data_IF_624024421296
#
_entry.id   IF_624024421296
#
_cell.length_a   1.000
_cell.length_b   1.000
_cell.length_c   1.000
_cell.angle_alpha   90.00
_cell.angle_beta   90.00
_cell.angle_gamma   90.00
#
_symmetry.space_group_name_H-M   'P 1'
#
loop_
_entity.id
_entity.type
_entity.pdbx_description
1 polymer ?
#
# COMPACT_ATOMS: atom_id res chain seq x y z
N UNK A 1 17.82 23.20 -2.35
CA UNK A 1 16.45 23.07 -1.61
C UNK A 1 15.89 23.79 -1.12
N UNK A 2 14.67 24.89 -1.51
CA UNK A 2 13.77 25.55 -1.15
C UNK A 2 13.19 24.88 1.00
N UNK A 3 14.17 25.64 1.55
CA UNK A 3 14.09 24.75 3.26
C UNK A 3 12.61 24.70 3.47
N UNK A 4 11.81 25.39 3.06
CA UNK A 4 10.41 25.24 3.56
C UNK A 4 9.04 24.58 2.22
N UNK A 5 8.35 24.00 2.62
CA UNK A 5 6.93 24.05 1.88
C UNK A 5 6.03 24.07 2.17
N UNK A 6 4.76 24.55 1.34
CA UNK A 6 3.42 25.12 1.96
C UNK A 6 2.28 24.36 1.12
N UNK A 7 1.32 23.94 1.53
CA UNK A 7 0.21 23.64 1.38
C UNK A 7 -1.03 23.96 1.59
N UNK A 8 -1.93 24.76 0.81
CA UNK A 8 -2.94 25.51 1.07
C UNK A 8 -4.51 24.53 0.71
N UNK A 9 -4.98 24.21 1.69
CA UNK A 9 -6.49 23.70 2.25
C UNK A 9 -7.12 23.69 2.15
N UNK A 10 -8.61 24.27 1.78
CA UNK A 10 -10.23 24.51 1.60
C UNK A 10 -10.11 25.47 1.04
N UNK A 11 -11.36 26.17 0.84
CA UNK A 11 -11.80 27.57 0.24
C UNK A 11 -11.82 26.79 -0.66
N UNK A 12 -12.27 28.03 -1.61
CA UNK A 12 -12.64 28.19 -3.11
C UNK A 12 -10.89 28.01 -3.95
N UNK A 13 -11.05 28.24 -4.92
CA UNK A 13 -9.97 28.33 -5.82
C UNK A 13 -9.16 29.39 -5.89
N UNK A 14 -9.99 30.30 -5.85
CA UNK A 14 -9.81 31.76 -5.57
C UNK A 14 -9.61 32.42 -4.30
N UNK A 15 -9.76 31.76 -3.19
CA UNK A 15 -8.95 32.32 -1.96
C UNK A 15 -7.95 31.56 -2.03
N UNK A 16 -7.79 30.14 -2.48
CA UNK A 16 -6.26 29.19 -2.28
C UNK A 16 -5.37 30.19 -3.22
N UNK A 17 -5.66 30.95 -4.74
CA UNK A 17 -4.75 31.65 -5.53
C UNK A 17 -4.31 32.53 -4.53
N UNK A 18 -5.25 33.60 -3.98
CA UNK A 18 -4.79 34.89 -3.40
C UNK A 18 -3.91 34.08 -1.79
N UNK A 19 -4.61 33.40 -1.35
CA UNK A 19 -3.90 32.90 0.00
C UNK A 19 -1.93 32.68 -0.50
N UNK A 20 -1.91 31.75 -1.45
CA UNK A 20 -0.66 31.71 -2.28
C UNK A 20 -0.05 33.05 -2.42
N UNK A 21 -0.50 33.76 -3.23
CA UNK A 21 0.09 35.16 -3.53
C UNK A 21 0.32 36.17 -1.84
N UNK A 22 -0.65 36.44 -1.17
CA UNK A 22 -0.23 36.57 -0.03
C UNK A 22 0.74 35.97 1.02
N UNK A 23 1.23 34.82 0.90
CA UNK A 23 2.50 34.32 1.42
C UNK A 23 3.49 34.38 0.29
N UNK A 24 3.38 34.47 -0.21
CA UNK A 24 4.40 34.38 -1.81
C UNK A 24 5.19 35.95 -1.44
N UNK A 25 4.33 36.84 -1.03
CA UNK A 25 4.88 38.20 -0.78
C UNK A 25 5.35 38.07 0.23
N UNK A 26 5.37 37.49 1.38
CA UNK A 26 5.97 37.41 2.79
C UNK A 26 7.41 36.43 2.73
N UNK A 27 6.93 35.37 2.14
CA UNK A 27 7.71 33.85 1.61
C UNK A 27 8.41 34.11 0.57
N UNK A 28 9.50 34.85 -0.28
CA UNK A 28 9.76 34.45 -1.76
C UNK A 28 10.14 33.27 -1.63
N UNK A 29 10.60 32.41 -0.84
CA UNK A 29 11.41 31.41 -1.80
C UNK A 29 10.83 30.07 -1.16
N UNK A 30 9.43 29.73 -0.84
CA UNK A 30 8.61 29.57 0.03
C UNK A 30 8.44 28.35 -1.79
N UNK A 31 8.27 26.99 -1.38
CA UNK A 31 7.91 26.43 -2.27
C UNK A 31 6.16 25.98 -2.08
N UNK A 32 4.74 25.96 -3.16
CA UNK A 32 3.84 25.93 -3.28
C UNK A 32 3.76 24.33 -3.43
N UNK A 33 3.00 23.20 -2.75
CA UNK A 33 3.09 22.14 -3.03
C UNK A 33 1.67 21.71 -4.20
N UNK A 34 1.50 20.73 -5.21
CA UNK A 34 0.40 20.67 -5.52
C UNK A 34 -0.25 19.47 -4.93
N UNK A 35 -1.44 19.05 -4.99
CA UNK A 35 -2.22 17.54 -4.47
C UNK A 35 -1.48 16.98 -5.11
N UNK A 36 -0.60 16.65 -6.01
CA UNK A 36 -0.06 15.51 -6.50
C UNK A 36 1.59 15.07 -5.51
N UNK A 37 2.28 16.17 -5.15
CA UNK A 37 3.17 16.82 -4.15
C UNK A 37 3.33 16.58 -2.99
N UNK A 38 1.98 16.64 -2.54
CA UNK A 38 1.58 16.42 -1.33
C UNK A 38 1.75 15.18 -0.35
N UNK A 39 3.21 14.61 0.20
CA UNK A 39 3.67 13.71 0.56
C UNK A 39 3.91 13.70 2.25
N UNK A 40 3.54 12.87 2.83
CA UNK A 40 3.66 13.17 4.56
C UNK A 40 4.65 11.95 4.86
N UNK A 41 5.90 12.22 5.62
CA UNK A 41 6.70 11.23 5.55
C UNK A 41 7.20 10.22 4.82
N UNK A 42 6.77 10.54 3.34
CA UNK A 42 7.41 9.69 2.03
C UNK A 42 5.79 8.95 1.74
N UNK A 43 4.61 9.07 2.56
CA UNK A 43 3.41 8.38 1.86
C UNK A 43 2.19 9.84 1.37
N UNK A 44 1.78 8.81 0.19
CA UNK A 44 0.83 10.28 -0.37
C UNK A 44 -0.08 10.60 0.36
N UNK A 45 -0.74 12.03 0.82
CA UNK A 45 -1.76 12.35 1.55
C UNK A 45 -3.20 12.45 0.05
N UNK A 46 -2.71 12.83 -0.53
CA UNK A 46 -4.12 12.90 -1.61
C UNK A 46 -4.10 12.13 -2.63
N UNK A 47 -5.32 11.65 -3.11
CA UNK A 47 -5.83 10.97 -4.58
C UNK A 47 -4.92 11.23 -5.63
N UNK A 48 -4.81 12.44 -5.99
CA UNK A 48 -3.84 12.35 -7.15
C UNK A 48 -2.35 12.38 -7.25
N UNK A 49 -2.02 12.23 -6.23
CA UNK A 49 -0.49 11.84 -6.04
C UNK A 49 -0.14 9.82 -5.69
N UNK A 50 -1.32 8.93 -5.43
CA UNK A 50 -1.40 8.26 -5.86
C UNK A 50 -0.55 7.08 -6.92
N UNK A 51 -1.48 7.68 -8.08
CA UNK A 51 -0.91 6.57 -8.84
C UNK A 51 0.68 6.97 -9.53
N UNK A 52 0.89 8.62 -9.37
CA UNK A 52 2.27 8.52 -9.58
C UNK A 52 3.28 7.78 -8.86
N UNK A 53 3.11 7.58 -7.12
CA UNK A 53 3.39 6.89 -6.38
C UNK A 53 3.86 5.52 -6.25
N UNK A 54 2.90 5.30 -6.90
CA UNK A 54 2.71 3.71 -7.32
C UNK A 54 3.73 3.10 -8.16
N UNK A 55 3.82 3.41 -9.28
CA UNK A 55 4.30 3.87 -10.62
C UNK A 55 5.45 3.69 -10.28
N UNK A 56 5.99 4.68 -9.66
CA UNK A 56 7.49 5.27 -8.99
C UNK A 56 7.91 4.30 -7.95
N UNK A 57 7.25 3.29 -7.12
CA UNK A 57 7.46 2.06 -6.71
C UNK A 57 7.96 0.84 -7.35
N UNK A 58 7.10 0.78 -8.25
CA UNK A 58 7.14 -0.11 -9.61
C UNK A 58 8.20 0.21 -10.15
N UNK A 59 8.85 1.07 -10.44
CA UNK A 59 9.64 1.36 -11.78
C UNK A 59 10.93 0.94 -10.60
N UNK A 60 11.02 1.61 -9.35
CA UNK A 60 12.27 0.98 -8.60
C UNK A 60 12.34 -0.16 -8.10
N UNK A 61 11.27 -1.06 -8.04
CA UNK A 61 11.23 -2.51 -7.92
C UNK A 61 11.66 -3.34 -9.41
N UNK A 62 11.33 -3.15 -10.44
CA UNK A 62 11.65 -3.32 -12.01
C UNK A 62 12.99 -2.98 -11.69
N UNK A 63 13.88 -1.57 -11.81
CA UNK A 63 15.36 -1.41 -11.61
C UNK A 63 15.70 -2.61 -10.46
N UNK A 64 15.36 -2.93 -9.12
CA UNK A 64 16.09 -3.78 -8.43
C UNK A 64 15.47 -5.58 -8.53
N UNK A 65 15.06 -5.31 -9.43
CA UNK A 65 14.98 -7.06 -9.96
C UNK A 65 15.73 -7.60 -11.20
N UNK A 66 16.41 -6.26 -12.00
CA UNK A 66 17.94 -6.30 -12.77
C UNK A 66 18.73 -6.82 -12.27
N UNK A 67 18.57 -6.33 -10.90
CA UNK A 67 20.03 -6.18 -10.09
C UNK A 67 20.26 -7.77 -9.25
N UNK A 68 18.93 -7.88 -8.89
CA UNK A 68 18.80 -9.33 -7.96
C UNK A 68 18.70 -10.57 -9.37
N UNK A 69 18.47 -10.50 -10.62
CA UNK A 69 18.73 -11.25 -11.77
C UNK A 69 20.86 -11.56 -11.81
N UNK A 70 21.66 -10.84 -10.94
CA UNK A 70 22.95 -10.96 -10.88
C UNK A 70 23.60 -11.62 -9.85
N UNK A 71 22.51 -12.14 -8.87
CA UNK A 71 22.56 -13.05 -7.83
C UNK A 71 22.67 -14.19 -8.02
N UNK A 72 23.40 -15.13 -7.06
CA UNK A 72 22.40 -16.21 -6.78
C UNK A 72 20.71 -16.95 -6.45
N UNK A 73 20.32 -17.64 -7.29
CA UNK A 73 19.02 -17.57 -7.21
C UNK A 73 18.63 -18.01 -5.62
N UNK A 74 18.92 -18.42 -4.89
CA UNK A 74 18.63 -18.44 -3.42
C UNK A 74 18.14 -17.21 -2.79
N UNK A 75 19.64 -16.59 -2.74
CA UNK A 75 20.06 -15.42 -2.32
C UNK A 75 18.80 -14.18 -2.68
N UNK A 76 18.73 -14.35 -4.46
CA UNK A 76 17.98 -13.13 -5.03
C UNK A 76 16.36 -13.52 -4.68
N UNK A 77 16.01 -14.49 -4.58
CA UNK A 77 14.64 -15.21 -3.96
C UNK A 77 14.49 -14.66 -2.24
N UNK A 78 15.27 -14.63 -1.76
CA UNK A 78 15.60 -14.03 -0.19
C UNK A 78 15.56 -12.65 0.09
N UNK A 79 16.45 -12.15 -0.64
CA UNK A 79 16.19 -10.66 -0.62
C UNK A 79 14.72 -9.69 -1.40
N UNK A 80 14.14 -10.66 -2.51
CA UNK A 80 13.41 -10.64 -3.08
C UNK A 80 11.64 -10.20 -2.17
N UNK A 81 12.06 -11.41 -1.14
CA UNK A 81 10.62 -11.56 -0.27
C UNK A 81 11.09 -10.97 0.89
N UNK A 82 11.87 -10.46 1.33
CA UNK A 82 12.38 -9.85 3.01
C UNK A 82 12.62 -8.30 2.93
N UNK A 83 13.40 -7.84 1.83
CA UNK A 83 13.80 -6.51 1.61
C UNK A 83 13.52 -5.90 0.72
N UNK A 84 12.74 -6.33 -0.37
CA UNK A 84 13.21 -5.30 -1.84
C UNK A 84 11.47 -4.96 -2.08
N UNK A 85 10.74 -6.18 -1.92
CA UNK A 85 9.33 -5.61 -2.96
C UNK A 85 8.84 -5.28 -2.00
N UNK A 86 7.44 -6.08 -1.17
CA UNK A 86 6.30 -5.51 -0.41
C UNK A 86 7.04 -4.77 1.29
N UNK A 87 8.21 -5.42 1.51
CA UNK A 87 8.71 -4.52 2.78
C UNK A 87 8.69 -2.77 2.49
N UNK A 88 9.11 -2.58 0.53
CA UNK A 88 9.37 -1.27 0.34
C UNK A 88 8.20 -0.68 -0.12
N UNK A 89 7.15 -0.82 -0.04
CA UNK A 89 5.99 -0.78 -0.67
C UNK A 89 5.04 -0.91 0.97
N UNK A 90 4.88 -1.40 1.34
CA UNK A 90 3.58 -1.60 2.70
C UNK A 90 4.17 -0.68 3.63
N UNK A 91 4.90 0.50 4.05
CA UNK A 91 4.58 2.03 4.22
C UNK A 91 3.29 2.61 3.80
N UNK A 92 3.39 2.70 2.34
CA UNK A 92 2.40 3.33 1.45
C UNK A 92 1.18 2.59 2.02
N UNK A 93 1.15 1.51 1.35
CA UNK A 93 0.02 0.74 1.79
C UNK A 93 -0.79 1.05 2.92
N UNK A 94 0.27 1.22 4.18
CA UNK A 94 -0.41 1.70 5.47
C UNK A 94 -0.61 2.78 5.32
N UNK A 95 -0.76 3.93 5.14
CA UNK A 95 -0.89 5.30 5.45
C UNK A 95 -1.82 5.65 4.15
N UNK A 96 -2.28 5.22 3.08
CA UNK A 96 -2.86 5.91 1.96
C UNK A 96 -3.70 5.09 1.47
N UNK A 97 -4.81 5.35 1.29
CA UNK A 97 -5.94 4.64 0.63
C UNK A 97 -6.01 3.94 -1.07
N UNK A 98 -4.83 3.44 -1.20
CA UNK A 98 -4.11 2.60 -2.26
C UNK A 98 -4.69 1.52 -3.21
N UNK A 99 -5.70 0.90 -2.53
CA UNK A 99 -6.15 -0.24 -2.69
C UNK A 99 -7.35 0.30 -3.32
N UNK A 100 -7.60 1.19 -3.67
CA UNK A 100 -8.81 1.64 -4.69
C UNK A 100 -8.01 1.80 -6.09
N UNK A 101 -7.00 1.49 -6.26
CA UNK A 101 -6.11 1.47 -7.91
C UNK A 101 -5.97 0.28 -7.99
N UNK A 102 -6.31 -1.01 -7.84
CA UNK A 102 -5.89 -2.25 -8.05
C UNK A 102 -5.13 -2.51 -8.90
N UNK A 103 -5.30 -1.95 -10.51
CA UNK A 103 -4.72 -1.87 -11.53
C UNK A 103 -2.78 -1.78 -11.62
N UNK A 104 -2.86 -0.65 -10.72
CA UNK A 104 -1.48 -0.22 -10.17
C UNK A 104 -0.98 -1.34 -9.11
N UNK A 105 -1.50 -1.65 -8.49
CA UNK A 105 -1.11 -2.68 -7.69
C UNK A 105 -0.43 -4.36 -7.79
N UNK A 106 -1.57 -4.85 -8.84
CA UNK A 106 -1.29 -5.84 -9.81
C UNK A 106 -0.07 -5.20 -10.93
N UNK A 107 0.25 -4.78 -11.46
CA UNK A 107 1.79 -3.88 -12.31
C UNK A 107 2.63 -3.99 -11.53
N UNK A 108 2.67 -3.95 -9.91
CA UNK A 108 3.76 -3.89 -9.19
C UNK A 108 3.82 -5.64 -9.04
N UNK A 109 2.58 -6.28 -8.80
CA UNK A 109 2.65 -7.99 -8.33
C UNK A 109 3.40 -8.41 -10.17
N UNK A 110 2.89 -7.89 -11.01
CA UNK A 110 3.34 -8.84 -11.58
C UNK A 110 5.09 -8.39 -12.55
N UNK A 111 5.45 -7.54 -11.54
CA UNK A 111 7.32 -7.26 -11.90
C UNK A 111 7.46 -7.97 -10.90
N UNK A 112 6.87 -8.77 -9.41
CA UNK A 112 7.43 -9.13 -8.63
C UNK A 112 7.15 -10.87 -9.22
N UNK A 113 5.85 -11.16 -9.74
CA UNK A 113 6.18 -12.21 -10.48
C UNK A 113 7.35 -12.42 -11.49
N UNK A 114 7.49 -11.49 -12.26
CA UNK A 114 8.13 -11.99 -13.68
C UNK A 114 9.88 -11.56 -13.17
N UNK A 115 10.15 -11.11 -11.84
CA UNK A 115 11.43 -11.33 -11.10
C UNK A 115 11.30 -12.64 -10.60
N UNK A 116 10.59 -13.05 -10.04
CA UNK A 116 10.65 -14.54 -9.41
C UNK A 116 11.01 -15.87 -10.47
N UNK A 117 10.06 -15.63 -11.67
CA UNK A 117 10.11 -16.22 -13.07
C UNK A 117 11.82 -16.47 -13.48
N UNK A 118 12.47 -14.87 -13.62
CA UNK A 118 13.85 -14.97 -14.21
C UNK A 118 14.68 -15.51 -13.30
N UNK A 119 14.32 -15.22 -11.40
CA UNK A 119 15.46 -16.04 -10.51
C UNK A 119 15.57 -17.53 -10.74
N UNK A 120 14.08 -17.90 -10.61
CA UNK A 120 13.86 -19.50 -10.64
C UNK A 120 14.16 -20.17 -11.63
N UNK A 121 13.75 -19.65 -12.79
CA UNK A 121 13.92 -20.21 -14.36
C UNK A 121 12.57 -20.98 -14.09
N UNK A 122 11.87 -21.00 -13.66
CA UNK A 122 10.64 -22.12 -13.66
C UNK A 122 9.14 -20.95 -14.38
N UNK A 123 8.35 -21.93 -15.03
CA UNK A 123 6.97 -21.29 -15.75
C UNK A 123 6.11 -21.21 -13.97
N UNK A 124 5.21 -19.87 -14.29
CA UNK A 124 4.93 -19.39 -13.45
C UNK A 124 3.42 -19.54 -13.91
N UNK A 125 2.54 -20.31 -13.33
CA UNK A 125 1.26 -20.47 -14.07
C UNK A 125 0.72 -19.76 -12.86
N UNK A 126 -1.02 -19.16 -13.67
CA UNK A 126 -1.62 -18.94 -12.49
C UNK A 126 -1.86 -19.42 -11.20
N UNK A 127 -2.01 -20.71 -11.06
CA UNK A 127 -1.75 -21.66 -9.88
C UNK A 127 -0.70 -21.82 -8.80
N UNK A 128 0.29 -21.56 -9.93
CA UNK A 128 1.30 -21.94 -9.22
C UNK A 128 1.49 -20.11 -8.37
N UNK A 129 1.68 -19.10 -9.20
CA UNK A 129 1.32 -17.87 -8.20
C UNK A 129 0.33 -17.76 -7.55
N UNK A 130 -0.44 -18.06 -7.43
CA UNK A 130 -1.21 -18.37 -6.69
C UNK A 130 -1.00 -19.17 -4.98
N UNK A 131 -0.04 -20.54 -5.35
CA UNK A 131 0.49 -21.03 -4.38
C UNK A 131 1.84 -20.28 -4.25
N UNK A 132 2.54 -19.36 -4.90
CA UNK A 132 3.85 -19.36 -4.38
C UNK A 132 3.51 -17.74 -3.20
N UNK A 133 2.30 -17.23 -3.58
CA UNK A 133 1.90 -16.23 -2.75
C UNK A 133 1.49 -16.61 -1.32
N UNK A 134 1.15 -17.85 -1.37
CA UNK A 134 0.91 -18.44 -0.01
C UNK A 134 1.67 -18.25 1.06
N UNK A 135 1.48 -17.96 2.52
CA UNK A 135 2.31 -18.19 3.58
C UNK A 135 3.50 -19.28 3.67
N UNK A 136 4.28 -19.75 4.34
CA UNK A 136 4.93 -21.02 4.27
C UNK A 136 4.28 -22.31 4.80
N UNK A 137 3.60 -21.74 6.07
CA UNK A 137 2.60 -22.79 6.74
C UNK A 137 1.52 -23.03 5.67
N UNK A 138 1.20 -22.38 4.77
CA UNK A 138 0.27 -22.76 4.10
C UNK A 138 1.02 -23.72 1.78
N UNK A 139 2.15 -24.10 2.56
CA UNK A 139 2.73 -24.47 1.47
C UNK A 139 3.26 -23.23 0.09
N UNK A 140 3.31 -22.18 0.85
CA UNK A 140 3.90 -20.95 -0.30
C UNK A 140 4.93 -20.87 0.04
N UNK A 141 5.70 -19.95 -1.18
CA UNK A 141 6.68 -19.18 -0.26
C UNK A 141 6.82 -17.89 -0.13
N UNK A 142 5.31 -17.29 0.62
CA UNK A 142 5.53 -16.38 1.00
C UNK A 142 5.36 -14.80 0.67
N UNK A 143 5.53 -14.83 -0.96
CA UNK A 143 5.44 -13.54 -1.72
C UNK A 143 4.31 -13.07 -1.78
N UNK A 144 4.03 -12.63 -1.07
CA UNK A 144 2.32 -11.83 -0.78
C UNK A 144 2.62 -10.43 -1.85
N UNK A 145 0.94 -10.99 -2.49
CA UNK A 145 0.55 -9.56 -3.51
C UNK A 145 0.33 -8.78 -2.79
N UNK A 146 0.39 -7.11 -3.27
CA UNK A 146 -0.02 -5.93 -2.91
C UNK A 146 -1.03 -5.73 -2.93
N UNK A 147 -1.89 -6.12 -4.31
CA UNK A 147 -3.24 -6.23 -4.30
C UNK A 147 -3.91 -6.51 -3.22
N UNK A 148 -3.59 -7.70 -2.38
CA UNK A 148 -4.32 -8.32 -1.61
C UNK A 148 -4.41 -7.66 -0.22
N UNK A 149 -2.98 -7.12 0.10
CA UNK A 149 -2.62 -6.44 1.33
C UNK A 149 -2.91 -5.38 1.65
N UNK A 150 -3.39 -4.69 0.70
CA UNK A 150 -3.37 -3.41 0.90
C UNK A 150 -4.34 -2.60 1.60
N UNK A 151 -5.80 -2.99 1.09
CA UNK A 151 -6.70 -3.22 2.05
C UNK A 151 -6.47 -3.63 3.64
N UNK A 152 -6.00 -4.98 4.06
CA UNK A 152 -6.05 -5.16 5.03
C UNK A 152 -4.54 -4.30 5.98
N UNK A 153 -3.97 -4.26 5.41
CA UNK A 153 -2.40 -3.13 5.90
C UNK A 153 -3.40 -1.95 6.19
N UNK A 154 -3.97 -1.45 5.01
CA UNK A 154 -4.71 0.30 5.45
C UNK A 154 -5.57 0.10 7.08
N UNK A 155 -6.29 -0.58 6.58
CA UNK A 155 -7.62 -1.00 8.08
C UNK A 155 -6.75 -1.35 9.19
N UNK A 156 -5.67 -2.16 9.27
CA UNK A 156 -4.94 -2.57 10.71
C UNK A 156 -4.22 -1.01 10.89
N UNK A 157 -3.84 -0.53 9.94
CA UNK A 157 -3.17 0.58 10.54
C UNK A 157 -4.45 1.86 11.06
N UNK A 158 -5.44 2.31 10.40
CA UNK A 158 -6.70 3.13 10.56
C UNK A 158 -6.82 3.07 11.79
N UNK A 159 -6.86 1.86 12.33
CA UNK A 159 -7.88 1.14 13.49
C UNK A 159 -6.35 1.32 14.71
N UNK A 160 -5.68 1.50 14.68
CA UNK A 160 -4.49 1.19 15.20
C UNK A 160 -3.86 2.59 15.55
N UNK A 161 -4.24 3.68 14.50
CA UNK A 161 -4.16 5.08 14.52
C UNK A 161 -5.60 5.86 16.00
N UNK A 162 -6.54 4.79 15.84
CA UNK A 162 -7.87 5.17 16.13
C UNK A 162 -7.55 6.02 17.66
N UNK A 163 -6.40 5.83 19.19
CA UNK A 163 -6.50 5.84 20.53
C UNK A 163 -5.83 7.45 19.96
N UNK A 164 -4.95 7.59 18.95
CA UNK A 164 -4.12 8.40 18.78
C UNK A 164 -5.14 10.03 18.27
N UNK A 165 -6.05 9.27 17.42
CA UNK A 165 -6.73 10.93 16.64
C UNK A 165 -7.82 11.01 17.51
N UNK A 166 -8.07 10.24 18.35
CA UNK A 166 -9.59 10.52 19.47
C UNK A 166 -8.86 11.32 20.66
N UNK A 167 -7.64 11.44 20.87
CA UNK A 167 -7.03 12.03 21.69
C UNK A 167 -6.86 13.72 21.49
N UNK A 168 -6.86 13.93 19.92
CA UNK A 168 -6.82 15.26 19.32
C UNK A 168 -8.18 15.69 18.86
N UNK A 169 -9.25 15.03 18.13
CA UNK A 169 -10.42 15.17 17.60
C UNK A 169 -11.53 14.41 18.56
N UNK A 170 -12.53 16.02 19.80
CA UNK A 170 -13.74 15.18 20.10
C UNK A 170 -14.62 14.07 18.50
N UNK A 171 -15.36 13.33 19.62
CA UNK A 171 -16.14 12.60 18.71
C UNK A 171 -15.58 11.57 17.58
N UNK A 172 -14.41 11.36 17.01
CA UNK A 172 -13.91 11.00 16.21
C UNK A 172 -13.95 9.53 16.35
N UNK A 173 -15.17 9.10 15.06
CA UNK A 173 -15.51 7.99 14.65
C UNK A 173 -14.74 6.89 13.42
N UNK A 174 -13.73 5.95 14.14
CA UNK A 174 -13.27 5.81 12.84
C UNK A 174 -13.76 4.59 12.39
N UNK A 175 -14.47 3.63 13.09
CA UNK A 175 -15.96 2.77 11.90
C UNK A 175 -16.44 3.74 11.15
N UNK A 176 -17.23 4.71 11.44
CA UNK A 176 -17.72 5.44 10.32
C UNK A 176 -16.73 6.22 9.36
N UNK A 177 -15.46 6.48 9.67
CA UNK A 177 -14.53 7.04 8.54
C UNK A 177 -14.71 6.00 7.71
N UNK A 178 -14.41 4.44 7.73
CA UNK A 178 -13.55 3.77 7.26
C UNK A 178 -14.72 2.05 6.79
N UNK A 179 -16.05 3.49 6.76
CA UNK A 179 -17.18 1.85 6.35
C UNK A 179 -17.70 1.52 5.31
N UNK A 180 -16.82 2.12 4.17
CA UNK A 180 -16.62 1.94 2.62
C UNK A 180 -15.73 0.81 2.84
N UNK A 181 -14.46 1.10 2.97
CA UNK A 181 -13.40 -0.26 3.44
C UNK A 181 -13.73 -1.34 4.14
N UNK A 182 -13.93 -1.13 4.74
CA UNK A 182 -14.77 -1.92 5.92
C UNK A 182 -15.77 -2.97 5.29
N UNK A 183 -16.55 -2.61 4.36
CA UNK A 183 -17.83 -3.68 3.79
C UNK A 183 -17.03 -4.07 2.40
N UNK A 184 -16.30 -3.49 1.69
CA UNK A 184 -15.03 -3.84 0.92
C UNK A 184 -13.81 -4.96 1.21
N UNK A 185 -13.77 -4.82 2.76
CA UNK A 185 -12.78 -6.37 3.08
C UNK A 185 -13.79 -7.13 2.83
N UNK A 186 -14.83 -7.29 3.84
CA UNK A 186 -16.19 -8.24 4.18
C UNK A 186 -16.64 -8.63 2.54
N UNK A 187 -16.74 -8.04 1.44
CA UNK A 187 -16.92 -8.32 0.00
C UNK A 187 -15.76 -9.34 -0.60
N UNK A 188 -14.34 -9.08 -0.43
CA UNK A 188 -13.54 -9.70 -0.65
C UNK A 188 -13.32 -11.02 0.36
N UNK A 189 -13.67 -10.93 1.28
CA UNK A 189 -13.08 -11.91 2.54
C UNK A 189 -14.02 -12.74 2.64
N UNK A 190 -15.59 -12.44 2.46
CA UNK A 190 -16.65 -13.05 2.66
C UNK A 190 -16.45 -13.98 4.15
N UNK A 191 -16.16 -13.02 5.30
CA UNK A 191 -16.04 -13.38 6.67
C UNK A 191 -16.62 -11.94 7.12
N UNK A 192 -17.66 -12.01 8.33
CA UNK A 192 -17.44 -11.00 9.00
C UNK A 192 -16.44 -10.31 9.96
N UNK A 193 -16.37 -8.86 10.35
CA UNK A 193 -15.57 -7.78 10.60
C UNK A 193 -15.37 -8.35 11.97
N UNK A 194 -13.73 -8.24 12.60
CA UNK A 194 -12.89 -8.65 13.20
C UNK A 194 -13.67 -7.85 14.36
N UNK A 195 -13.68 -8.67 15.72
CA UNK A 195 -13.75 -8.17 17.00
C UNK A 195 -13.24 -6.24 17.23
N UNK A 196 -14.13 -5.34 17.33
CA UNK A 196 -13.46 -3.99 17.53
C UNK A 196 -11.82 -3.63 18.07
N UNK A 197 -11.78 -4.26 19.58
CA UNK A 197 -10.62 -4.32 19.82
C UNK A 197 -9.69 -5.28 18.98
N UNK A 198 -9.69 -6.09 18.56
CA UNK A 198 -8.80 -6.77 17.91
C UNK A 198 -8.41 -5.92 16.08
N UNK A 199 -9.09 -5.45 15.77
CA UNK A 199 -8.94 -4.15 14.74
C UNK A 199 -7.54 -4.06 14.38
N UNK A 200 -6.69 -3.47 15.26
CA UNK A 200 -5.81 -3.57 15.55
C UNK A 200 -4.50 -4.17 14.71
N UNK A 201 -4.76 -5.46 14.59
CA UNK A 201 -3.66 -6.53 13.70
C UNK A 201 -4.01 -6.91 12.93
N UNK A 202 -3.37 -6.67 11.72
CA UNK A 202 -3.22 -7.05 10.48
C UNK A 202 -3.57 -8.33 10.26
N UNK A 203 -2.82 -9.18 10.83
CA UNK A 203 -3.31 -10.92 10.43
C UNK A 203 -4.29 -11.05 10.56
N UNK A 204 -5.66 -10.44 11.55
CA UNK A 204 -7.15 -10.72 11.45
C UNK A 204 -7.39 -10.31 10.09
N UNK A 205 -7.01 -8.81 9.60
CA UNK A 205 -7.97 -8.86 7.95
C UNK A 205 -7.09 -9.54 7.34
N UNK A 206 -5.56 -10.03 7.08
CA UNK A 206 -4.93 -10.99 6.17
C UNK A 206 -5.51 -12.13 5.74
N UNK A 207 -5.83 -12.91 7.24
CA UNK A 207 -6.31 -14.46 7.04
C UNK A 207 -6.82 -15.29 6.31
N UNK A 208 -8.36 -14.31 6.02
CA UNK A 208 -9.33 -14.66 5.88
C UNK A 208 -8.83 -14.72 4.49
N UNK A 209 -8.49 -14.02 3.81
CA UNK A 209 -7.98 -13.17 2.22
C UNK A 209 -6.90 -14.86 1.84
N UNK A 210 -5.60 -14.89 2.94
CA UNK A 210 -4.99 -15.97 2.91
C UNK A 210 -5.91 -17.67 2.54
N UNK A 211 -6.92 -17.40 3.62
CA UNK A 211 -7.82 -18.85 3.56
C UNK A 211 -8.65 -19.04 2.07
N UNK A 212 -9.19 -18.04 1.70
CA UNK A 212 -9.43 -18.29 0.78
C UNK A 212 -8.85 -18.81 -0.83
N UNK A 213 -7.68 -18.29 -0.24
CA UNK A 213 -6.99 -18.54 -1.75
C UNK A 213 -6.19 -19.76 -1.70
N UNK A 214 -5.93 -20.30 0.23
CA UNK A 214 -5.66 -21.36 -0.16
C UNK A 214 -6.30 -22.76 -0.60
N UNK A 215 -7.79 -22.41 -0.19
CA UNK A 215 -8.90 -23.45 -0.65
C UNK A 215 -9.02 -23.84 -1.94
N UNK A 216 -8.73 -22.41 -2.92
CA UNK A 216 -8.88 -22.44 -4.27
C UNK A 216 -7.58 -23.00 -4.91
N UNK A 217 -6.46 -23.10 -4.23
CA UNK A 217 -5.49 -24.17 -4.56
C UNK A 217 -5.62 -25.60 -4.16
N UNK A 218 -5.70 -25.70 -3.56
CA UNK A 218 -6.51 -27.54 -3.24
C UNK A 218 -7.60 -28.13 -3.42
N UNK A 219 -8.06 -27.37 -4.57
CA UNK A 219 -9.69 -27.45 -4.99
C UNK A 219 -8.90 -27.55 -6.62
N UNK A 220 -8.23 -27.24 -6.81
CA UNK A 220 -7.50 -27.51 -8.85
C UNK A 220 -6.40 -28.69 -8.50
#
# INVERSE_FOLDING_TARGET
MSKCEMYVYGGSKKEQATTKSMVKRIFPKLAFLTNADLLLLGAPILEDAFPSTLQEKTRQAELMATRLAKLGAHHAVFLLKNCLFLPKLLYILRCSPVWKFPGLLRNFDEVLRSSVVSITNTKMTDSVWRQTSLPIVKGGLGLRRAEEIALPAYLASIFSAKRLVSSMVADFDVGALCAAEQSAWVEQSGVELPMPELRVHQRLWDQPIVQKHFLAVVAS
#
